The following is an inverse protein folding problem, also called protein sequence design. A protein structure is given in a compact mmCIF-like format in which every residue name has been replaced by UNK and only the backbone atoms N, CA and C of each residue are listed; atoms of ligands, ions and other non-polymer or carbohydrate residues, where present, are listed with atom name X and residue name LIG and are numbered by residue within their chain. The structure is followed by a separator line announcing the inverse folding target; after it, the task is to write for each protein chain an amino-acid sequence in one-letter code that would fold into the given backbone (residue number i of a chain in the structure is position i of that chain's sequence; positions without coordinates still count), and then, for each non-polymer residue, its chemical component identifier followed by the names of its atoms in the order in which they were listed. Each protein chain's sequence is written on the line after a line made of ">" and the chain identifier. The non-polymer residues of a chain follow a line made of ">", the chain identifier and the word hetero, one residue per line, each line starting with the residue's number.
data_IF_681334237264
#
_entry.id   IF_681334237264
#
_cell.length_a   1.000
_cell.length_b   1.000
_cell.length_c   1.000
_cell.angle_alpha   90.00
_cell.angle_beta   90.00
_cell.angle_gamma   90.00
#
_symmetry.space_group_name_H-M   'P 1'
#
loop_
_entity.id
_entity.type
_entity.pdbx_description
1 polymer ?
#
# COMPACT_ATOMS: atom_id res chain seq x y z
N UNK A 1 -0.29 -38.28 9.23
CA UNK A 1 -0.03 -37.09 8.17
C UNK A 1 -1.00 -36.56 7.01
N UNK A 2 -0.83 -35.33 7.27
CA UNK A 2 -1.78 -34.20 6.17
C UNK A 2 -1.34 -32.97 5.98
N UNK A 3 -0.33 -32.51 5.73
CA UNK A 3 0.37 -31.11 5.74
C UNK A 3 -0.68 -30.55 4.37
N UNK A 4 -1.23 -29.47 5.17
CA UNK A 4 -2.33 -28.77 4.06
C UNK A 4 -1.18 -27.70 3.46
N UNK A 5 -0.94 -28.18 2.42
CA UNK A 5 -0.16 -26.87 1.53
C UNK A 5 -0.55 -25.08 1.72
N UNK A 6 0.66 -25.06 2.53
CA UNK A 6 0.09 -23.28 3.04
C UNK A 6 0.08 -22.39 1.35
N UNK A 7 -1.24 -22.16 1.07
CA UNK A 7 -1.36 -21.40 -0.26
C UNK A 7 -0.23 -20.59 -0.11
N UNK A 8 0.74 -20.50 -1.29
CA UNK A 8 1.47 -19.15 -1.06
C UNK A 8 1.24 -18.01 -1.73
N UNK A 9 0.11 -16.90 -0.76
CA UNK A 9 -0.66 -15.63 -1.54
C UNK A 9 0.77 -15.06 -2.34
N UNK A 10 0.93 -14.85 -3.49
CA UNK A 10 2.03 -13.36 -4.11
C UNK A 10 1.35 -12.60 -3.53
N UNK A 11 1.67 -11.06 -3.37
CA UNK A 11 1.01 -9.79 -3.10
C UNK A 11 0.71 -9.16 -4.50
N UNK A 12 0.74 -10.33 -5.42
CA UNK A 12 0.70 -9.94 -6.71
C UNK A 12 -0.61 -10.16 -8.13
N UNK A 13 -0.85 -9.98 -8.85
CA UNK A 13 -1.35 -10.33 -9.77
C UNK A 13 -1.64 -9.96 -11.30
N UNK A 14 -0.92 -10.56 -12.16
CA UNK A 14 -1.06 -9.99 -13.77
C UNK A 14 -2.35 -10.12 -13.86
N UNK A 15 -2.80 -8.65 -15.00
CA UNK A 15 -4.26 -8.07 -14.71
C UNK A 15 -4.73 -8.16 -16.14
N UNK A 16 -3.65 -8.35 -17.43
CA UNK A 16 -3.72 -8.04 -18.58
C UNK A 16 -5.23 -8.51 -19.12
N UNK A 17 -5.73 -9.41 -18.76
CA UNK A 17 -7.43 -9.76 -19.25
C UNK A 17 -8.30 -8.71 -18.74
N UNK A 18 -7.53 -8.30 -17.62
CA UNK A 18 -9.03 -6.65 -17.23
C UNK A 18 -8.72 -5.65 -17.27
N UNK A 19 -7.23 -5.17 -18.10
CA UNK A 19 -6.90 -3.92 -18.65
C UNK A 19 -8.02 -3.54 -19.73
N UNK A 20 -8.31 -2.17 -19.52
CA UNK A 20 -9.12 -1.67 -20.26
C UNK A 20 -8.05 -1.56 -21.86
N UNK A 21 -7.13 -1.65 -21.93
CA UNK A 21 -6.04 -1.24 -22.84
C UNK A 21 -5.51 -3.11 -23.16
N UNK A 22 -5.76 -3.63 -24.20
CA UNK A 22 -5.15 -5.16 -24.28
C UNK A 22 -3.79 -5.45 -24.90
N UNK A 23 -3.27 -4.03 -25.08
CA UNK A 23 -1.90 -4.03 -25.71
C UNK A 23 -1.05 -3.84 -24.33
N UNK A 24 -1.40 -3.58 -23.13
CA UNK A 24 -0.77 -3.56 -21.91
C UNK A 24 -0.23 -4.44 -21.17
N UNK A 25 0.54 -5.34 -20.52
CA UNK A 25 0.77 -5.76 -19.51
C UNK A 25 1.09 -5.16 -18.11
N UNK A 26 0.01 -5.51 -17.23
CA UNK A 26 -0.23 -4.69 -16.60
C UNK A 26 0.09 -5.80 -14.75
N UNK A 27 0.44 -5.71 -13.87
CA UNK A 27 0.78 -6.04 -12.49
C UNK A 27 0.29 -4.80 -11.61
N UNK A 28 -0.83 -5.81 -10.85
CA UNK A 28 -1.67 -5.43 -9.54
C UNK A 28 -0.68 -5.65 -8.54
N UNK A 29 -0.08 -4.74 -7.35
CA UNK A 29 0.29 -5.03 -6.39
C UNK A 29 -0.56 -4.85 -5.50
N UNK A 30 -1.07 -5.54 -4.40
CA UNK A 30 -1.82 -5.28 -3.15
C UNK A 30 -1.64 -4.46 -2.20
N UNK A 31 -2.62 -3.38 -2.00
CA UNK A 31 -2.14 -2.63 -0.77
C UNK A 31 -0.97 -2.63 0.21
N UNK A 32 -0.68 -2.25 0.86
CA UNK A 32 0.13 -1.94 1.55
C UNK A 32 2.02 -3.41 1.30
N UNK A 33 2.02 -3.57 -0.01
CA UNK A 33 3.02 -3.93 -0.61
C UNK A 33 4.56 -3.13 0.12
N UNK A 34 5.55 -3.83 0.34
CA UNK A 34 6.74 -3.07 1.22
C UNK A 34 7.49 -3.17 -0.58
N UNK A 35 8.37 -2.57 -0.98
CA UNK A 35 9.84 -2.49 -1.66
C UNK A 35 11.01 -1.68 -1.71
N UNK A 36 11.72 -2.71 -1.05
CA UNK A 36 12.87 -2.34 -0.98
C UNK A 36 13.68 -1.54 -2.01
N UNK A 37 14.49 -0.29 -1.90
CA UNK A 37 15.08 0.28 -2.84
C UNK A 37 16.51 -0.26 -2.96
N UNK A 38 17.05 -1.15 -4.17
CA UNK A 38 18.45 -1.48 -4.52
C UNK A 38 19.15 -0.26 -5.14
N UNK A 39 18.44 0.13 -5.86
CA UNK A 39 19.35 1.44 -7.12
C UNK A 39 18.51 2.48 -7.43
N UNK A 40 19.45 4.01 -7.18
CA UNK A 40 18.83 4.67 -7.93
C UNK A 40 19.48 5.56 -9.51
N UNK A 41 19.19 5.47 -10.44
CA UNK A 41 20.19 5.56 -11.44
C UNK A 41 19.52 6.98 -12.19
N UNK A 42 20.23 7.76 -12.98
CA UNK A 42 19.28 8.39 -13.73
C UNK A 42 19.93 7.87 -15.03
N UNK A 43 19.08 8.27 -16.36
CA UNK A 43 19.26 8.17 -17.66
C UNK A 43 19.22 9.47 -18.50
N UNK A 44 20.56 9.86 -18.65
CA UNK A 44 20.79 11.01 -19.66
C UNK A 44 20.60 10.73 -20.89
N UNK A 45 19.59 9.40 -21.78
CA UNK A 45 20.22 9.12 -22.87
C UNK A 45 18.42 9.22 -23.46
N UNK A 46 18.20 9.95 -23.06
CA UNK A 46 16.42 10.34 -23.63
C UNK A 46 16.31 11.61 -24.75
N UNK A 47 16.74 10.88 -25.52
CA UNK A 47 17.32 12.11 -26.92
C UNK A 47 16.64 12.36 -27.72
N UNK A 48 14.76 11.96 -27.32
CA UNK A 48 13.87 11.90 -28.39
C UNK A 48 12.70 13.34 -27.87
N UNK A 49 12.35 13.09 -26.22
CA UNK A 49 11.40 13.88 -26.14
C UNK A 49 11.54 15.30 -24.99
N UNK A 50 12.83 15.40 -24.76
CA UNK A 50 13.09 16.98 -24.04
C UNK A 50 14.41 16.76 -23.57
N UNK A 51 15.05 18.11 -24.70
CA UNK A 51 16.94 17.93 -24.21
C UNK A 51 17.14 18.56 -23.03
N UNK A 52 16.15 18.27 -21.42
CA UNK A 52 16.55 18.60 -20.03
C UNK A 52 15.70 16.98 -19.31
N UNK A 53 14.86 16.38 -19.74
CA UNK A 53 14.54 15.27 -19.19
C UNK A 53 15.39 14.18 -18.81
N UNK A 54 15.90 14.55 -17.49
CA UNK A 54 16.66 13.17 -16.64
C UNK A 54 15.46 12.20 -16.22
N UNK A 55 15.63 11.57 -16.80
CA UNK A 55 14.85 9.84 -16.39
C UNK A 55 15.60 9.33 -15.17
N UNK A 56 14.96 8.84 -14.22
CA UNK A 56 14.99 8.29 -13.34
C UNK A 56 14.55 6.91 -13.35
N UNK A 57 15.42 6.06 -13.36
CA UNK A 57 15.25 4.53 -12.74
C UNK A 57 15.72 4.04 -11.82
N UNK A 58 14.61 3.45 -10.56
CA UNK A 58 14.40 2.86 -9.20
C UNK A 58 14.37 1.58 -9.57
N UNK A 59 15.68 0.73 -9.22
CA UNK A 59 15.27 -0.72 -8.78
C UNK A 59 14.88 -1.33 -7.29
N UNK A 60 13.66 -2.19 -7.54
CA UNK A 60 13.35 -1.95 -6.46
C UNK A 60 13.06 -4.03 -6.23
N UNK A 61 12.97 -4.16 -4.88
CA UNK A 61 12.51 -5.97 -4.73
C UNK A 61 11.26 -6.18 -4.09
N UNK A 62 10.18 -6.57 -4.43
CA UNK A 62 9.13 -6.89 -3.13
C UNK A 62 9.93 -7.18 -2.09
N UNK A 63 9.66 -6.84 -1.00
CA UNK A 63 9.68 -7.82 0.31
C UNK A 63 8.65 -8.78 0.76
N UNK A 64 9.05 -10.12 0.93
CA UNK A 64 8.64 -10.86 1.64
C UNK A 64 8.25 -10.96 3.15
N UNK A 65 7.76 -11.39 3.95
CA UNK A 65 7.20 -11.30 5.30
C UNK A 65 7.83 -12.41 5.95
N UNK A 66 9.13 -12.81 5.39
CA UNK A 66 10.29 -13.14 6.02
C UNK A 66 11.41 -12.69 5.85
N UNK A 67 11.66 -11.36 5.22
CA UNK A 67 12.80 -10.31 5.62
C UNK A 67 12.82 -9.35 7.13
N UNK A 68 14.03 -9.81 7.85
CA UNK A 68 14.05 -9.85 8.71
C UNK A 68 14.48 -7.64 9.06
N UNK A 69 14.64 -7.40 8.33
CA UNK A 69 14.39 -5.92 7.87
C UNK A 69 12.81 -5.39 7.81
N UNK A 70 12.32 -6.04 7.52
CA UNK A 70 10.65 -5.81 7.64
C UNK A 70 10.01 -5.63 8.23
N UNK A 71 10.71 -6.60 9.56
CA UNK A 71 10.10 -6.19 11.10
C UNK A 71 10.41 -5.16 11.88
N UNK A 72 11.64 -4.65 11.59
CA UNK A 72 12.00 -3.56 12.27
C UNK A 72 11.49 -2.40 11.44
N UNK A 73 10.77 -2.60 10.55
CA UNK A 73 10.26 -0.87 9.62
C UNK A 73 9.12 -1.40 10.16
N UNK A 74 8.24 -2.24 10.50
CA UNK A 74 7.07 -2.37 10.87
C UNK A 74 6.84 -1.71 12.50
N UNK A 75 7.84 -2.52 12.98
CA UNK A 75 8.19 -2.28 14.75
C UNK A 75 8.05 -0.11 14.79
N UNK A 76 9.11 0.21 13.68
CA UNK A 76 9.23 1.36 13.86
C UNK A 76 7.95 2.12 13.07
N UNK A 77 7.26 1.91 12.29
CA UNK A 77 6.33 2.59 11.75
C UNK A 77 4.90 2.31 12.95
N UNK A 78 5.17 1.21 13.34
CA UNK A 78 4.33 0.93 14.54
C UNK A 78 4.18 1.98 15.54
N UNK A 79 5.38 1.90 15.98
CA UNK A 79 5.81 3.42 16.93
C UNK A 79 5.42 4.83 16.43
N UNK A 80 5.41 4.93 15.52
CA UNK A 80 5.66 6.34 14.84
C UNK A 80 3.75 6.71 14.53
N UNK A 81 3.11 5.68 13.95
CA UNK A 81 1.77 5.53 13.73
C UNK A 81 0.97 5.42 15.13
N UNK A 82 1.02 4.50 16.20
CA UNK A 82 0.75 4.39 17.54
C UNK A 82 0.26 5.75 17.84
N UNK A 83 -1.13 6.12 17.11
CA UNK A 83 -1.69 6.79 17.80
C UNK A 83 -2.53 5.76 18.73
N UNK A 84 -2.78 5.83 19.62
CA UNK A 84 -2.97 4.22 21.09
C UNK A 84 -4.28 3.52 20.36
N UNK A 85 -4.95 4.30 19.47
CA UNK A 85 -5.80 3.29 18.81
C UNK A 85 -6.78 3.23 17.37
N UNK A 86 -5.95 2.54 16.62
CA UNK A 86 -6.51 2.42 15.55
C UNK A 86 -8.58 1.98 15.51
N UNK A 87 -9.21 3.43 15.29
CA UNK A 87 -10.30 3.37 16.28
C UNK A 87 -11.24 3.88 14.90
N UNK A 88 -12.61 3.74 14.98
CA UNK A 88 -14.13 4.06 14.09
C UNK A 88 -13.20 5.46 13.22
N UNK A 89 -12.45 6.48 14.76
CA UNK A 89 -12.48 7.64 13.98
C UNK A 89 -11.25 8.24 13.05
N UNK A 90 -10.24 7.26 13.31
CA UNK A 90 -9.22 7.15 12.28
C UNK A 90 -9.81 6.31 10.81
N UNK A 91 -10.62 6.01 11.11
CA UNK A 91 -10.90 5.41 9.51
C UNK A 91 -12.05 6.14 9.02
N UNK A 92 -12.75 6.62 10.18
CA UNK A 92 -13.36 7.86 8.99
C UNK A 92 -13.11 9.00 8.15
N UNK A 93 -11.25 9.18 8.73
CA UNK A 93 -10.41 9.99 8.10
C UNK A 93 -10.09 9.62 7.06
N UNK A 94 -9.36 8.81 6.74
CA UNK A 94 -8.97 7.78 5.88
C UNK A 94 -10.02 8.09 4.60
N UNK A 95 -11.43 7.35 4.91
CA UNK A 95 -12.29 7.32 3.75
C UNK A 95 -12.58 9.29 3.34
N UNK A 96 -12.62 10.02 4.42
CA UNK A 96 -12.71 11.26 4.11
C UNK A 96 -11.41 11.88 3.03
N UNK A 97 -10.49 11.45 3.66
CA UNK A 97 -9.31 11.93 3.00
C UNK A 97 -9.36 11.41 1.26
N UNK A 98 -9.74 10.25 1.03
CA UNK A 98 -10.32 9.19 -0.02
C UNK A 98 -11.30 10.13 -1.37
N UNK A 99 -12.25 10.81 -0.04
CA UNK A 99 -13.12 11.39 -0.94
C UNK A 99 -14.84 10.49 -0.88
N UNK A 100 -14.63 9.46 0.08
CA UNK A 100 -15.59 8.37 0.44
C UNK A 100 -16.41 9.12 1.41
N UNK A 101 -17.07 10.19 1.24
CA UNK A 101 -17.74 11.27 2.52
C UNK A 101 -18.87 10.51 3.02
N UNK A 102 -19.92 9.57 2.56
CA UNK A 102 -20.84 8.67 2.81
C UNK A 102 -20.21 7.58 3.72
N UNK A 103 -19.42 6.98 3.30
CA UNK A 103 -18.57 6.27 4.11
C UNK A 103 -18.00 6.95 5.41
N UNK A 104 -17.08 7.86 5.35
CA UNK A 104 -16.78 8.67 6.39
C UNK A 104 -17.52 9.23 7.33
N UNK A 105 -18.88 9.29 6.65
CA UNK A 105 -20.01 9.51 8.07
C UNK A 105 -20.35 8.60 8.82
N UNK A 106 -20.04 7.69 8.09
CA UNK A 106 -21.33 6.04 8.67
C UNK A 106 -20.06 6.03 10.07
N UNK A 107 -18.77 6.08 9.45
CA UNK A 107 -17.83 5.61 10.16
C UNK A 107 -17.61 6.30 11.35
N UNK A 108 -17.84 7.54 11.47
CA UNK A 108 -17.84 8.84 12.75
C UNK A 108 -19.27 8.67 13.10
N UNK A 109 -20.39 8.42 12.36
CA UNK A 109 -21.34 8.24 13.28
C UNK A 109 -21.88 6.90 14.32
N UNK A 110 -21.22 5.60 13.66
CA UNK A 110 -20.51 4.79 14.77
C UNK A 110 -19.72 4.56 15.62
N UNK A 111 -18.64 5.52 16.01
CA UNK A 111 -17.57 6.02 16.60
C UNK A 111 -18.26 6.82 17.84
N UNK A 112 -19.24 8.06 17.52
CA UNK A 112 -20.10 8.41 18.54
C UNK A 112 -21.01 7.38 19.30
N UNK A 113 -21.29 6.71 18.75
CA UNK A 113 -22.44 5.78 19.13
C UNK A 113 -21.74 4.66 20.35
N UNK A 114 -20.31 4.32 19.91
CA UNK A 114 -19.78 3.71 20.80
C UNK A 114 -18.93 4.11 22.12
N UNK A 115 -19.00 5.38 22.02
CA UNK A 115 -18.46 6.22 22.66
C UNK A 115 -18.69 5.70 24.51
N UNK A 116 -18.54 5.61 25.62
CA UNK A 116 -19.04 5.66 26.92
C UNK A 116 -20.20 6.75 27.17
N UNK A 117 -21.63 6.27 27.70
CA UNK A 117 -22.37 7.54 27.80
C UNK A 117 -21.62 8.05 29.58
N UNK A 118 -21.19 9.06 29.57
CA UNK A 118 -20.76 10.06 30.63
C UNK A 118 -21.78 10.17 31.36
N UNK A 119 -21.82 9.24 32.29
CA UNK A 119 -23.45 8.92 33.65
C UNK A 119 -22.21 8.67 34.71
#
# INVERSE_FOLDING_TARGET
>A
MNGKDKKNRRPFAQIDELSYYGEESEVLFMLGSIFRLSEISHDQSSSSLSANATMSIIRMTLCSDHDNDLKQLYDHMKKEYDREETNLLSLGDVMFDMGKFDLAEKYYRRWLSELPSND
#
